data_IF_998940212804
#
_entry.id   IF_998940212804
#
_cell.length_a   1.000
_cell.length_b   1.000
_cell.length_c   1.000
_cell.angle_alpha   90.00
_cell.angle_beta   90.00
_cell.angle_gamma   90.00
#
_symmetry.space_group_name_H-M   'P 1'
#
loop_
_entity.id
_entity.type
_entity.pdbx_description
1 polymer ?
#
# COMPACT_ATOMS: atom_id res chain seq x y z
N UNK A 1 5.79 31.87 -14.83
CA UNK A 1 5.59 31.16 -12.43
C UNK A 1 5.77 29.72 -12.98
N UNK A 2 4.58 29.05 -14.01
CA UNK A 2 4.48 27.54 -14.28
C UNK A 2 5.92 27.07 -14.16
N UNK A 3 6.71 27.67 -15.39
CA UNK A 3 8.26 26.90 -15.38
C UNK A 3 8.88 27.39 -13.67
N UNK A 4 8.93 28.45 -13.58
CA UNK A 4 9.73 28.62 -12.48
C UNK A 4 9.20 27.42 -11.33
N UNK A 5 8.01 26.90 -11.15
CA UNK A 5 7.50 26.34 -9.85
C UNK A 5 8.11 24.67 -10.16
N UNK A 6 7.88 24.70 -11.74
CA UNK A 6 8.47 23.24 -12.10
C UNK A 6 10.08 23.39 -11.89
N UNK A 7 10.71 24.06 -12.40
CA UNK A 7 12.32 24.21 -11.41
C UNK A 7 12.57 24.24 -10.45
N UNK A 8 11.62 24.62 -9.54
CA UNK A 8 12.01 24.59 -7.78
C UNK A 8 11.78 23.20 -7.40
N UNK A 9 10.32 22.27 -7.80
CA UNK A 9 10.03 21.04 -7.94
C UNK A 9 11.09 20.11 -8.12
N UNK A 10 12.04 20.52 -9.73
CA UNK A 10 12.97 19.85 -9.64
C UNK A 10 14.07 19.96 -8.75
N UNK A 11 14.14 20.90 -8.48
CA UNK A 11 15.62 21.04 -7.39
C UNK A 11 15.42 20.19 -6.01
N UNK A 12 14.41 20.24 -5.44
CA UNK A 12 14.00 19.69 -4.27
C UNK A 12 14.05 18.57 -4.11
N UNK A 13 12.77 17.90 -5.61
CA UNK A 13 13.16 16.38 -5.51
C UNK A 13 14.16 15.56 -5.96
N UNK A 14 15.51 16.34 -6.64
CA UNK A 14 16.44 15.66 -6.76
C UNK A 14 17.07 15.57 -5.72
N UNK A 15 17.00 16.72 -5.00
CA UNK A 15 17.76 16.89 -3.11
C UNK A 15 17.55 15.68 -2.64
N UNK A 16 16.16 15.24 -2.57
CA UNK A 16 15.10 14.12 -1.66
C UNK A 16 15.63 12.87 -2.40
N UNK A 17 16.22 12.47 -3.57
CA UNK A 17 17.21 11.35 -3.90
C UNK A 17 18.26 11.22 -3.66
N UNK A 18 19.24 12.17 -3.60
CA UNK A 18 20.66 12.33 -3.28
C UNK A 18 21.00 12.07 -1.78
N UNK A 19 20.23 12.18 -0.64
CA UNK A 19 20.74 12.29 0.43
C UNK A 19 20.05 11.59 1.26
N UNK A 20 19.41 10.35 1.03
CA UNK A 20 18.67 9.22 2.20
C UNK A 20 17.63 10.46 2.95
N UNK A 21 17.01 11.17 2.23
CA UNK A 21 15.82 11.96 2.63
C UNK A 21 14.55 11.30 2.63
N UNK A 22 14.60 10.36 1.41
CA UNK A 22 13.53 9.35 1.82
C UNK A 22 13.40 7.97 2.78
N UNK A 23 12.04 8.18 3.46
CA UNK A 23 11.80 7.62 4.34
C UNK A 23 10.24 6.56 4.04
N UNK A 24 10.73 5.19 4.77
CA UNK A 24 9.21 4.97 5.00
C UNK A 24 8.28 5.45 6.13
N UNK A 25 7.17 5.41 6.41
CA UNK A 25 6.55 5.19 7.95
C UNK A 25 5.61 3.89 7.21
N UNK A 26 5.58 3.25 8.37
CA UNK A 26 4.96 2.03 8.93
C UNK A 26 3.66 2.08 9.81
N UNK A 27 2.41 1.28 8.63
CA UNK A 27 1.34 1.58 9.59
C UNK A 27 0.72 0.23 9.95
N UNK A 28 0.61 -0.43 11.38
CA UNK A 28 0.28 -1.12 11.08
C UNK A 28 -1.15 -2.48 11.14
N UNK A 29 -1.13 -3.48 10.34
CA UNK A 29 -2.17 -4.21 10.28
C UNK A 29 -2.48 -5.72 11.10
N UNK A 30 -3.56 -5.44 11.48
CA UNK A 30 -4.05 -6.42 12.66
C UNK A 30 -5.01 -7.76 12.38
N UNK A 31 -4.53 -8.74 12.56
CA UNK A 31 -5.80 -8.98 12.75
C UNK A 31 -6.96 -9.12 13.83
N UNK A 32 -8.13 -9.48 12.32
CA UNK A 32 -9.40 -9.02 13.06
C UNK A 32 -9.97 -9.93 14.62
N UNK A 33 -9.15 -11.52 14.29
CA UNK A 33 -9.69 -12.14 15.63
C UNK A 33 -9.17 -11.76 17.12
N UNK A 34 -7.67 -11.39 16.88
CA UNK A 34 -7.03 -11.18 18.54
C UNK A 34 -6.67 -9.77 18.31
N UNK A 35 -6.33 -9.33 17.15
CA UNK A 35 -5.87 -7.72 17.84
C UNK A 35 -4.52 -7.66 17.44
N UNK A 36 -3.54 -8.70 17.21
CA UNK A 36 -2.50 -9.09 16.84
C UNK A 36 -1.61 -8.51 15.91
N UNK A 37 -0.37 -7.62 15.50
CA UNK A 37 -0.09 -7.24 14.46
C UNK A 37 0.27 -8.28 13.31
N UNK A 38 -0.69 -8.51 12.28
CA UNK A 38 -0.50 -9.29 11.35
C UNK A 38 0.73 -8.77 10.26
N UNK A 39 1.00 -7.28 9.85
CA UNK A 39 1.88 -7.18 9.28
C UNK A 39 1.90 -5.10 9.12
N UNK A 40 2.28 -4.77 8.40
CA UNK A 40 2.57 -3.51 8.36
C UNK A 40 2.33 -2.84 6.66
N UNK A 41 1.63 -1.75 6.64
CA UNK A 41 2.17 -0.70 5.17
C UNK A 41 3.01 0.05 5.18
N UNK A 42 3.42 -0.15 4.20
CA UNK A 42 4.83 1.07 4.21
C UNK A 42 4.61 1.80 3.23
N UNK A 43 4.57 3.01 4.12
CA UNK A 43 3.83 4.63 3.53
C UNK A 43 5.05 5.56 3.02
N UNK A 44 5.58 5.93 1.78
CA UNK A 44 6.29 6.39 1.37
C UNK A 44 6.50 7.88 2.40
N UNK A 45 7.10 8.46 2.71
CA UNK A 45 7.88 9.75 2.97
C UNK A 45 8.83 10.28 2.90
N UNK A 46 9.12 11.98 3.02
CA UNK A 46 10.49 12.12 2.97
C UNK A 46 10.72 12.97 3.82
N UNK A 47 12.03 13.23 4.70
CA UNK A 47 12.77 14.12 5.45
C UNK A 47 13.43 15.94 5.06
N UNK A 48 12.87 16.77 5.03
CA UNK A 48 13.56 17.95 4.22
C UNK A 48 14.96 17.92 5.40
N UNK A 49 15.68 19.37 4.93
CA UNK A 49 16.66 19.65 5.97
C UNK A 49 16.34 20.37 7.40
N UNK A 50 15.34 20.94 7.10
CA UNK A 50 14.21 21.68 8.02
C UNK A 50 13.58 20.59 9.06
N UNK A 51 14.01 19.45 8.91
CA UNK A 51 13.17 18.41 9.68
C UNK A 51 11.66 18.24 9.37
N UNK A 52 11.51 18.88 8.45
CA UNK A 52 9.49 18.79 7.96
C UNK A 52 9.66 17.49 7.65
N UNK A 53 8.31 16.66 7.67
CA UNK A 53 7.80 15.25 6.88
C UNK A 53 6.77 15.88 5.53
N UNK A 54 7.10 14.93 4.64
CA UNK A 54 6.74 15.39 3.38
C UNK A 54 5.76 13.93 3.57
N UNK A 55 4.08 14.24 3.27
CA UNK A 55 3.36 13.10 2.52
C UNK A 55 4.05 12.43 1.71
N UNK A 56 3.65 11.44 0.90
CA UNK A 56 3.81 10.30 -0.49
C UNK A 56 2.80 11.24 -1.26
N UNK A 57 1.57 11.54 -0.66
CA UNK A 57 0.84 12.68 -2.06
C UNK A 57 1.94 13.68 -2.64
N UNK A 58 2.66 14.50 -2.01
CA UNK A 58 3.55 15.60 -1.81
C UNK A 58 4.63 15.31 -2.79
N UNK A 59 5.12 13.70 -2.35
CA UNK A 59 6.49 13.40 -3.56
C UNK A 59 6.05 12.66 -4.73
N UNK A 60 4.82 12.12 -5.06
CA UNK A 60 4.45 11.23 -5.85
C UNK A 60 3.82 12.65 -6.77
N UNK A 61 3.45 13.71 -6.47
CA UNK A 61 2.99 14.91 -7.08
C UNK A 61 3.73 15.50 -7.90
N UNK A 62 4.99 15.69 -7.08
CA UNK A 62 6.27 16.64 -7.69
C UNK A 62 6.95 15.13 -8.70
N UNK A 63 6.94 13.85 -8.27
CA UNK A 63 7.68 13.14 -9.54
C UNK A 63 6.96 12.70 -10.56
N UNK A 64 5.41 13.30 -10.31
CA UNK A 64 4.52 13.27 -11.72
C UNK A 64 4.64 14.55 -12.80
N UNK A 65 4.82 15.66 -12.05
CA UNK A 65 5.33 17.08 -12.66
C UNK A 65 6.68 16.71 -13.59
N UNK A 66 7.19 15.99 -13.36
CA UNK A 66 9.18 15.67 -13.27
C UNK A 66 8.98 14.24 -14.11
N UNK A 67 8.06 13.71 -14.64
CA UNK A 67 7.86 11.79 -15.05
C UNK A 67 8.53 10.88 -14.56
N UNK A 68 9.39 10.90 -13.16
CA UNK A 68 10.32 10.26 -12.43
C UNK A 68 9.39 9.36 -11.48
N UNK A 69 8.08 9.10 -11.92
CA UNK A 69 6.65 8.36 -11.01
C UNK A 69 8.07 6.40 -11.13
N UNK A 70 8.08 6.24 -12.36
CA UNK A 70 8.94 5.00 -12.24
C UNK A 70 9.99 4.54 -11.33
N UNK A 71 10.94 5.92 -11.50
CA UNK A 71 12.30 5.97 -10.18
C UNK A 71 12.06 5.88 -9.14
N UNK A 72 10.61 6.96 -8.87
CA UNK A 72 10.33 7.10 -7.55
C UNK A 72 9.70 5.82 -7.09
N UNK A 73 8.69 5.07 -7.76
CA UNK A 73 8.34 3.67 -7.47
C UNK A 73 9.48 2.84 -6.98
N UNK A 74 10.14 2.12 -8.06
CA UNK A 74 11.35 1.61 -7.92
C UNK A 74 12.01 1.88 -6.32
N UNK A 75 12.44 2.87 -6.02
CA UNK A 75 13.16 3.59 -5.16
C UNK A 75 12.19 3.17 -4.09
N UNK A 76 11.09 3.75 -3.84
CA UNK A 76 10.18 4.00 -2.61
C UNK A 76 10.10 2.10 -1.83
N UNK A 77 9.97 0.90 -3.10
CA UNK A 77 9.81 -0.33 -2.99
C UNK A 77 10.94 -0.80 -2.05
N UNK A 78 11.99 -0.42 -2.47
CA UNK A 78 13.71 -1.18 -2.26
C UNK A 78 13.36 -0.60 -0.87
N UNK A 79 13.44 0.67 -0.51
CA UNK A 79 13.88 1.72 0.86
C UNK A 79 12.74 0.47 1.45
N UNK A 80 11.53 0.80 1.37
CA UNK A 80 10.18 -0.45 2.58
C UNK A 80 11.10 -1.62 2.60
N UNK A 81 11.16 -2.30 1.52
CA UNK A 81 12.21 -3.65 1.93
C UNK A 81 13.52 -3.82 2.99
N UNK A 82 14.32 -2.63 2.73
CA UNK A 82 15.45 -2.40 3.68
C UNK A 82 15.02 -1.61 4.43
N UNK A 83 14.44 -0.86 4.88
CA UNK A 83 14.07 -0.56 6.40
C UNK A 83 13.13 -1.24 6.88
N UNK A 84 12.06 -2.10 6.53
CA UNK A 84 11.66 -3.25 6.98
C UNK A 84 12.27 -4.36 7.67
N UNK A 85 13.56 -4.62 6.55
CA UNK A 85 14.81 -5.27 7.42
C UNK A 85 15.76 -4.69 8.34
N UNK A 86 15.86 -3.61 8.23
CA UNK A 86 16.59 -2.94 9.69
C UNK A 86 16.18 -2.85 10.80
N UNK A 87 14.78 -2.91 10.72
CA UNK A 87 14.07 -2.07 12.31
C UNK A 87 13.32 -3.89 12.53
N UNK A 88 13.48 -4.91 11.83
CA UNK A 88 12.91 -6.09 12.03
C UNK A 88 11.49 -6.15 12.01
N UNK A 89 10.97 -6.00 11.34
CA UNK A 89 9.46 -5.37 11.06
C UNK A 89 8.49 -7.33 10.41
N UNK A 90 8.17 -7.54 11.87
CA UNK A 90 7.62 -8.96 11.38
C UNK A 90 6.45 -8.87 10.60
N UNK A 91 5.90 -10.04 9.94
CA UNK A 91 4.41 -10.21 9.27
C UNK A 91 5.04 -10.06 8.19
N UNK A 92 3.51 -9.48 7.45
CA UNK A 92 3.65 -9.17 6.18
C UNK A 92 4.04 -7.86 5.65
N UNK A 93 4.59 -7.37 4.21
CA UNK A 93 4.50 -5.97 4.53
C UNK A 93 4.00 -5.57 3.01
N UNK A 94 2.88 -4.79 2.76
CA UNK A 94 2.28 -3.82 2.25
C UNK A 94 3.36 -3.07 1.58
N UNK A 95 3.36 -3.26 0.29
CA UNK A 95 4.03 -2.26 -0.27
C UNK A 95 3.03 -1.56 -1.72
N UNK A 96 2.70 0.16 -1.79
CA UNK A 96 2.28 0.35 -3.17
C UNK A 96 3.25 0.49 -3.96
N UNK A 97 2.36 -0.26 -5.65
CA UNK A 97 3.04 -0.67 -6.56
C UNK A 97 2.55 -0.26 -7.71
N UNK A 98 2.61 0.89 -8.70
CA UNK A 98 2.15 1.41 -9.52
C UNK A 98 2.61 0.69 -11.27
N UNK A 99 1.21 0.12 -11.52
CA UNK A 99 1.51 -0.93 -12.51
C UNK A 99 2.06 -0.24 -13.61
N UNK A 100 1.46 0.94 -14.10
CA UNK A 100 1.92 1.86 -15.41
C UNK A 100 2.80 2.69 -15.18
N UNK A 101 3.78 2.72 -14.04
CA UNK A 101 4.93 3.00 -14.22
C UNK A 101 6.32 2.21 -14.46
N UNK A 102 5.73 0.75 -15.00
CA UNK A 102 6.43 -0.49 -15.56
C UNK A 102 6.62 -0.53 -16.91
N UNK A 103 7.76 0.08 -17.64
CA UNK A 103 7.69 -0.22 -19.04
C UNK A 103 7.64 -2.14 -19.80
N UNK A 104 8.95 -1.86 -18.64
CA UNK A 104 9.43 -3.92 -19.06
C UNK A 104 9.17 -4.15 -17.32
N UNK A 105 7.64 -5.44 -17.05
CA UNK A 105 8.39 -6.15 -16.03
C UNK A 105 9.46 -6.76 -15.63
N UNK A 106 9.88 -7.38 -16.16
CA UNK A 106 11.19 -8.06 -16.04
C UNK A 106 12.28 -7.42 -15.18
N UNK A 107 12.92 -6.26 -16.02
CA UNK A 107 13.60 -5.55 -15.27
C UNK A 107 13.13 -4.63 -13.72
N UNK A 108 12.25 -4.51 -13.93
CA UNK A 108 11.72 -4.02 -12.58
C UNK A 108 11.59 -5.07 -11.45
N UNK A 109 10.79 -6.36 -11.98
CA UNK A 109 10.76 -7.42 -10.67
C UNK A 109 11.69 -8.02 -10.61
N UNK A 110 13.17 -7.93 -11.83
CA UNK A 110 14.27 -8.67 -10.96
C UNK A 110 14.87 -7.07 -10.20
N UNK A 111 14.98 -5.92 -10.15
CA UNK A 111 15.61 -5.27 -9.13
C UNK A 111 14.81 -5.19 -7.95
N UNK A 112 13.49 -5.45 -7.61
CA UNK A 112 12.72 -5.75 -6.52
C UNK A 112 13.12 -7.42 -5.96
N UNK A 113 13.22 -8.37 -6.85
CA UNK A 113 13.74 -9.77 -6.27
C UNK A 113 15.31 -9.64 -5.73
N UNK A 114 15.76 -9.34 -6.51
CA UNK A 114 17.36 -9.27 -5.96
C UNK A 114 17.64 -8.70 -4.67
N UNK A 115 16.62 -7.80 -4.62
CA UNK A 115 17.08 -6.77 -2.80
C UNK A 115 16.54 -7.64 -1.91
N UNK A 116 15.16 -8.33 -2.07
CA UNK A 116 14.49 -8.91 -1.38
C UNK A 116 15.21 -10.57 -1.07
N UNK A 117 15.90 -11.09 -2.12
CA UNK A 117 16.95 -12.05 -1.77
C UNK A 117 18.07 -11.92 -1.27
N UNK A 118 18.58 -11.01 -1.54
CA UNK A 118 19.83 -10.23 -1.08
C UNK A 118 19.64 -9.85 0.76
N UNK A 119 18.22 -9.45 1.39
CA UNK A 119 18.10 -9.30 2.55
C UNK A 119 17.31 -10.40 2.95
N UNK A 120 17.09 -11.60 2.53
CA UNK A 120 17.02 -12.98 3.05
C UNK A 120 14.98 -12.76 3.40
N UNK A 121 14.52 -11.77 2.51
CA UNK A 121 13.20 -11.27 3.37
C UNK A 121 12.17 -12.59 2.45
N UNK A 122 11.65 -13.37 2.77
CA UNK A 122 10.60 -14.41 2.12
C UNK A 122 9.73 -13.37 1.44
N UNK A 123 9.59 -13.81 -0.17
CA UNK A 123 8.74 -12.76 -1.15
C UNK A 123 7.27 -13.43 -0.29
N UNK A 124 6.96 -14.50 0.00
CA UNK A 124 5.37 -15.00 0.16
C UNK A 124 5.19 -13.90 1.51
N UNK A 125 6.11 -12.79 2.42
CA UNK A 125 5.35 -12.23 3.44
C UNK A 125 5.35 -10.82 2.53
N UNK A 126 5.62 -10.10 1.15
CA UNK A 126 6.08 -9.50 0.20
C UNK A 126 4.52 -9.24 -0.56
N UNK A 127 3.74 -8.10 0.40
CA UNK A 127 2.45 -7.52 -0.68
C UNK A 127 2.50 -6.46 -1.44
N UNK A 128 1.97 -7.05 -2.95
CA UNK A 128 1.91 -5.18 -3.47
C UNK A 128 0.42 -5.00 -3.60
N UNK A 129 0.33 -3.83 -3.34
CA UNK A 129 -0.93 -3.10 -3.32
C UNK A 129 -0.98 -1.90 -4.26
N UNK A 130 -1.93 -2.84 -5.55
CA UNK A 130 -2.52 -1.91 -6.87
C UNK A 130 -3.76 -1.23 -6.37
N UNK A 131 -3.68 0.19 -6.75
CA UNK A 131 -5.02 1.13 -6.59
C UNK A 131 -5.93 0.81 -7.75
N UNK A 132 -7.20 0.70 -6.95
CA UNK A 132 -8.61 0.60 -8.41
C UNK A 132 -8.29 1.91 -9.47
N UNK A 133 -7.79 2.98 -9.35
CA UNK A 133 -8.33 4.10 -9.33
C UNK A 133 -6.94 4.66 -11.15
N UNK A 134 -6.56 2.87 -11.04
CA UNK A 134 -5.91 2.94 -12.21
C UNK A 134 -6.79 2.73 -13.46
N UNK A 135 -6.38 3.24 -14.31
CA UNK A 135 -7.18 3.10 -15.56
C UNK A 135 -7.43 1.40 -15.87
N UNK A 136 -8.84 1.65 -16.41
CA UNK A 136 -8.89 0.34 -17.38
C UNK A 136 -8.21 0.28 -18.18
N UNK A 137 -7.56 0.97 -19.23
CA UNK A 137 -6.95 0.91 -20.48
C UNK A 137 -5.46 -0.35 -20.21
N UNK A 138 -4.92 0.12 -18.66
CA UNK A 138 -3.86 -1.09 -18.52
C UNK A 138 -3.95 -2.13 -17.39
N UNK A 139 -5.36 -2.16 -17.31
CA UNK A 139 -5.74 -3.30 -16.57
C UNK A 139 -5.08 -5.31 -16.87
N UNK A 140 -4.95 -5.01 -18.10
CA UNK A 140 -4.36 -6.42 -18.95
C UNK A 140 -2.45 -6.23 -18.60
N UNK A 141 -2.24 -4.98 -18.67
CA UNK A 141 -1.05 -4.86 -18.26
C UNK A 141 -0.63 -4.61 -16.89
N UNK A 142 -1.66 -4.58 -15.89
CA UNK A 142 -1.15 -4.39 -14.73
C UNK A 142 -1.18 -5.87 -14.19
N UNK A 143 -1.96 -7.09 -14.66
CA UNK A 143 -2.43 -8.24 -14.53
C UNK A 143 -1.19 -9.44 -14.81
N UNK A 144 -0.86 -8.78 -15.89
CA UNK A 144 0.89 -9.51 -16.64
C UNK A 144 1.77 -9.29 -15.29
N UNK A 145 2.18 -7.93 -15.30
CA UNK A 145 3.43 -7.65 -14.41
C UNK A 145 2.49 -8.22 -12.77
N UNK A 146 1.65 -8.30 -12.09
CA UNK A 146 1.62 -8.93 -11.21
C UNK A 146 1.56 -10.78 -11.72
N UNK A 147 1.14 -11.39 -12.45
CA UNK A 147 1.41 -12.30 -12.61
C UNK A 147 2.27 -12.98 -12.61
N UNK A 148 3.36 -12.00 -13.27
CA UNK A 148 5.22 -12.22 -12.94
C UNK A 148 5.85 -12.28 -11.35
N UNK A 149 5.21 -11.37 -10.60
CA UNK A 149 5.39 -11.13 -9.36
C UNK A 149 5.27 -12.16 -8.36
N UNK A 150 3.83 -12.75 -8.66
CA UNK A 150 3.16 -13.83 -7.80
C UNK A 150 3.82 -15.23 -8.61
N UNK A 151 4.23 -15.65 -9.67
CA UNK A 151 5.44 -16.47 -10.34
C UNK A 151 6.81 -16.69 -9.54
N UNK A 152 7.49 -15.19 -8.69
CA UNK A 152 8.46 -15.48 -7.44
C UNK A 152 7.96 -15.61 -6.24
N UNK A 153 6.90 -15.62 -5.99
CA UNK A 153 6.19 -15.69 -5.20
C UNK A 153 5.28 -14.83 -3.88
N UNK A 154 5.62 -13.78 -4.38
CA UNK A 154 4.76 -12.26 -3.89
C UNK A 154 3.83 -12.62 -3.71
N UNK A 155 2.94 -11.37 -3.18
CA UNK A 155 1.29 -11.55 -2.91
C UNK A 155 1.10 -10.04 -3.95
N UNK A 156 -0.24 -10.08 -3.85
CA UNK A 156 -0.97 -8.94 -4.57
C UNK A 156 -2.32 -8.90 -3.38
N UNK A 157 -2.41 -7.28 -3.30
CA UNK A 157 -3.21 -6.58 -2.79
C UNK A 157 -4.14 -5.58 -4.15
N UNK A 158 -5.46 -5.65 -4.05
CA UNK A 158 -6.09 -4.87 -4.70
C UNK A 158 -6.70 -3.81 -3.76
N UNK A 159 -6.31 -2.47 -4.10
CA UNK A 159 -6.71 -1.48 -2.91
C UNK A 159 -7.74 -0.61 -2.95
N UNK A 160 -7.88 0.58 -1.90
CA UNK A 160 -9.28 1.19 -2.24
C UNK A 160 -10.51 0.85 -2.54
N UNK A 161 -10.81 -0.32 -2.57
CA UNK A 161 -12.08 -0.75 -3.53
C UNK A 161 -12.90 -0.20 -2.64
N UNK A 162 -14.11 0.32 -3.43
CA UNK A 162 -14.98 1.20 -2.76
C UNK A 162 -14.61 2.70 -3.31
N UNK A 163 -13.95 2.89 -3.36
CA UNK A 163 -13.30 4.54 -3.66
C UNK A 163 -13.90 4.69 -5.40
N UNK A 164 -14.05 4.27 -6.40
CA UNK A 164 -14.24 4.09 -7.77
C UNK A 164 -14.85 3.13 -8.86
N UNK A 165 -15.45 3.29 -9.87
CA UNK A 165 -16.19 2.36 -10.56
C UNK A 165 -16.20 1.34 -11.12
N UNK A 166 -14.71 0.85 -10.62
CA UNK A 166 -14.28 -0.42 -11.64
C UNK A 166 -14.01 -1.74 -10.63
N UNK A 167 -13.76 -1.47 -9.35
CA UNK A 167 -13.44 -2.18 -8.50
C UNK A 167 -13.46 -4.13 -8.79
N UNK A 168 -15.13 -4.24 -8.93
CA UNK A 168 -15.41 -5.94 -9.26
C UNK A 168 -13.81 -6.09 -10.21
N UNK A 169 -14.26 -5.56 -11.84
CA UNK A 169 -13.31 -5.40 -12.83
C UNK A 169 -12.21 -6.15 -12.32
N UNK A 170 -11.40 -5.38 -11.76
CA UNK A 170 -9.88 -5.63 -11.39
C UNK A 170 -10.04 -6.44 -10.37
N UNK A 171 -10.82 -6.98 -9.32
CA UNK A 171 -11.34 -7.88 -8.66
C UNK A 171 -11.36 -9.19 -9.20
N UNK A 172 -11.41 -9.49 -10.61
CA UNK A 172 -11.97 -10.45 -11.38
C UNK A 172 -10.72 -10.77 -12.47
N UNK A 173 -9.73 -9.83 -12.69
CA UNK A 173 -9.14 -9.67 -13.19
C UNK A 173 -7.56 -9.94 -12.84
N UNK A 174 -7.24 -9.78 -11.42
CA UNK A 174 -6.30 -9.93 -10.60
C UNK A 174 -6.14 -10.61 -10.02
N UNK A 175 -7.12 -11.80 -9.01
CA UNK A 175 -7.33 -12.37 -8.33
C UNK A 175 -6.49 -12.20 -7.23
N UNK A 176 -6.48 -11.17 -6.59
CA UNK A 176 -5.64 -10.69 -5.26
C UNK A 176 -6.03 -11.66 -4.05
N UNK A 177 -5.01 -11.65 -3.60
CA UNK A 177 -4.45 -12.49 -2.35
C UNK A 177 -5.01 -11.82 -1.12
N UNK A 178 -5.25 -10.15 -1.42
CA UNK A 178 -6.20 -9.38 -0.38
C UNK A 178 -6.85 -8.09 -0.82
N UNK A 179 -7.81 -7.82 -0.31
CA UNK A 179 -8.74 -6.63 -0.94
C UNK A 179 -8.45 -5.89 0.38
N UNK A 180 -8.37 -4.65 0.23
CA UNK A 180 -8.52 -3.69 1.64
C UNK A 180 -9.60 -2.60 1.01
N UNK A 181 -10.72 -2.47 2.01
CA UNK A 181 -11.74 -1.89 1.97
C UNK A 181 -11.60 -0.39 2.41
N UNK A 182 -11.83 0.77 1.74
CA UNK A 182 -11.42 1.86 1.78
C UNK A 182 -12.80 2.48 2.48
N UNK A 183 -11.95 3.25 3.43
CA UNK A 183 -12.19 4.42 4.20
C UNK A 183 -13.45 4.89 4.37
N UNK A 184 -14.24 5.06 2.87
CA UNK A 184 -15.46 5.61 2.37
C UNK A 184 -16.74 4.70 3.39
N UNK A 185 -16.08 3.05 3.04
CA UNK A 185 -17.01 2.64 3.30
C UNK A 185 -16.84 2.08 4.83
N UNK A 186 -16.11 1.71 5.56
CA UNK A 186 -15.69 1.57 7.00
C UNK A 186 -15.92 2.49 8.11
N UNK A 187 -15.86 3.73 7.70
CA UNK A 187 -15.60 4.97 8.03
C UNK A 187 -17.72 5.05 8.75
N UNK A 188 -17.81 5.20 9.63
CA UNK A 188 -19.58 5.55 10.24
C UNK A 188 -19.68 4.17 10.18
N UNK A 189 -19.00 2.71 9.85
CA UNK A 189 -19.70 1.62 9.74
C UNK A 189 -20.75 1.07 11.02
N UNK A 190 -20.44 1.27 11.99
CA UNK A 190 -21.47 0.90 12.93
C UNK A 190 -23.25 2.31 13.23
N UNK A 191 -23.10 2.69 11.81
CA UNK A 191 -24.22 3.39 12.63
C UNK A 191 -24.61 3.59 10.94
N UNK A 192 -24.15 2.78 10.01
CA UNK A 192 -24.64 3.12 8.42
C UNK A 192 -25.38 1.55 7.96
N UNK A 193 -26.18 1.25 7.93
CA UNK A 193 -26.93 -0.05 7.59
C UNK A 193 -26.76 -0.23 6.25
N UNK A 194 -26.54 0.49 5.10
CA UNK A 194 -25.91 0.06 3.52
C UNK A 194 -24.80 -0.14 3.51
N UNK A 195 -23.84 0.52 4.13
CA UNK A 195 -22.33 0.46 4.52
C UNK A 195 -22.30 -1.17 5.24
N UNK A 196 -22.96 -1.45 6.06
CA UNK A 196 -23.02 -2.88 6.77
C UNK A 196 -23.34 -3.77 5.99
N UNK A 197 -23.98 -3.77 5.21
CA UNK A 197 -24.55 -4.64 4.63
C UNK A 197 -23.03 -4.72 3.09
N UNK A 198 -23.10 -3.90 2.48
CA UNK A 198 -21.95 -3.67 1.39
C UNK A 198 -20.51 -4.39 1.73
N UNK A 199 -20.48 -4.36 3.01
CA UNK A 199 -18.92 -4.60 3.75
C UNK A 199 -19.16 -5.96 3.86
N UNK A 200 -20.27 -6.29 4.28
CA UNK A 200 -20.47 -7.88 4.60
C UNK A 200 -20.74 -8.57 3.36
N UNK A 201 -20.81 -8.53 2.61
CA UNK A 201 -21.55 -8.58 0.90
C UNK A 201 -19.77 -9.00 0.16
N UNK A 202 -19.17 -7.99 0.55
CA UNK A 202 -17.60 -7.66 0.00
C UNK A 202 -16.70 -9.08 0.42
N UNK A 203 -16.91 -8.61 2.28
CA UNK A 203 -16.09 -9.86 2.55
C UNK A 203 -16.16 -11.32 1.96
N UNK A 204 -18.01 -11.87 1.91
CA UNK A 204 -17.99 -13.28 1.49
C UNK A 204 -17.79 -13.38 0.11
N UNK A 205 -18.13 -12.38 -0.53
CA UNK A 205 -17.24 -12.45 -1.95
C UNK A 205 -15.71 -12.83 -1.99
N UNK A 206 -15.45 -12.14 -1.14
CA UNK A 206 -13.29 -12.31 -1.22
C UNK A 206 -12.88 -13.57 -0.89
N UNK A 207 -13.74 -14.20 0.53
CA UNK A 207 -13.61 -15.21 0.81
C UNK A 207 -13.83 -16.38 -0.04
N UNK A 208 -15.09 -16.01 -1.21
CA UNK A 208 -15.37 -16.93 -2.17
C UNK A 208 -14.45 -17.34 -2.84
N UNK A 209 -13.71 -16.43 -3.39
CA UNK A 209 -12.57 -16.44 -4.40
C UNK A 209 -11.38 -16.25 -3.97
N UNK A 210 -11.26 -16.65 -2.21
CA UNK A 210 -9.68 -16.79 -1.52
C UNK A 210 -9.01 -15.87 -1.46
N UNK A 211 -9.69 -14.73 -1.71
CA UNK A 211 -8.91 -13.62 -1.24
C UNK A 211 -9.16 -12.98 0.35
N UNK A 212 -8.09 -12.53 1.15
CA UNK A 212 -8.95 -11.39 2.33
C UNK A 212 -9.08 -10.44 2.33
N UNK A 213 -9.34 -9.60 3.80
CA UNK A 213 -9.74 -8.76 4.03
C UNK A 213 -9.89 -7.94 4.69
N UNK A 214 -9.57 -6.35 4.37
CA UNK A 214 -8.65 -5.87 5.21
C UNK A 214 -9.75 -4.45 5.44
N UNK A 215 -10.17 -3.67 6.49
CA UNK A 215 -10.84 -2.64 6.76
C UNK A 215 -10.16 -1.60 6.90
N UNK A 216 -9.70 -0.58 6.13
CA UNK A 216 -9.02 0.61 5.86
C UNK A 216 -9.64 1.59 6.80
N UNK A 217 -8.77 2.61 7.55
CA UNK A 217 -9.18 4.05 7.67
C UNK A 217 -10.38 4.06 8.53
N UNK A 218 -10.26 2.94 9.39
CA UNK A 218 -11.08 2.73 11.22
C UNK A 218 -10.53 4.22 11.95
N UNK A 219 -11.77 4.74 12.19
CA UNK A 219 -11.24 6.05 13.60
C UNK A 219 -11.63 5.21 15.24
N UNK A 220 -12.44 4.62 15.04
CA UNK A 220 -12.91 3.81 16.60
C UNK A 220 -13.01 2.85 16.77
N UNK A 221 -13.39 2.23 18.04
CA UNK A 221 -13.41 0.97 18.03
C UNK A 221 -15.05 0.36 17.85
N UNK A 222 -15.96 1.46 17.69
CA UNK A 222 -16.99 0.56 17.28
C UNK A 222 -17.03 0.61 15.86
N UNK A 223 -16.46 0.51 15.03
CA UNK A 223 -16.63 0.66 13.56
C UNK A 223 -15.61 -0.87 13.40
N UNK A 224 -14.57 -0.79 14.03
CA UNK A 224 -13.76 -2.08 13.85
C UNK A 224 -14.03 -3.28 14.99
N UNK A 225 -15.36 -3.30 15.57
CA UNK A 225 -16.20 -4.10 15.77
C UNK A 225 -16.90 -4.78 15.08
N UNK A 226 -17.76 -3.95 14.59
CA UNK A 226 -18.44 -4.19 13.24
C UNK A 226 -18.08 -4.46 12.52
N UNK A 227 -16.72 -4.45 11.82
CA UNK A 227 -15.90 -4.83 10.63
C UNK A 227 -15.88 -6.15 10.95
N UNK A 228 -15.40 -6.67 12.20
CA UNK A 228 -15.14 -7.49 12.62
C UNK A 228 -16.75 -9.20 12.90
N UNK A 229 -17.26 -8.55 12.90
CA UNK A 229 -18.74 -8.77 12.76
C UNK A 229 -19.24 -9.29 11.86
N UNK A 230 -18.79 -8.27 10.46
CA UNK A 230 -19.17 -8.31 9.41
C UNK A 230 -18.34 -9.75 8.31
N UNK A 231 -16.89 -10.29 9.19
CA UNK A 231 -16.17 -11.24 8.60
C UNK A 231 -14.65 -10.32 8.15
N UNK A 232 -14.80 -9.53 8.35
CA UNK A 232 -13.27 -8.96 7.96
C UNK A 232 -12.20 -9.36 8.66
N UNK A 233 -11.31 -9.87 7.76
CA UNK A 233 -10.02 -10.81 8.75
C UNK A 233 -9.11 -9.62 9.08
N UNK A 234 -8.76 -8.57 8.58
CA UNK A 234 -7.72 -7.87 9.15
C UNK A 234 -8.32 -6.33 9.18
N UNK A 235 -7.71 -5.80 9.96
CA UNK A 235 -7.93 -3.71 10.54
C UNK A 235 -6.78 -2.85 10.39
N UNK A 236 -7.64 -2.10 9.88
CA UNK A 236 -6.15 -0.78 9.71
C UNK A 236 -6.79 0.22 10.14
N UNK A 237 -6.22 1.04 10.66
CA UNK A 237 -6.78 2.86 11.10
C UNK A 237 -5.97 2.58 12.70
N UNK A 238 -6.89 4.42 13.22
CA UNK A 238 -5.78 5.14 14.31
C UNK A 238 -5.87 4.29 15.41
N UNK A 239 -6.93 3.32 15.67
CA UNK A 239 -7.17 2.26 17.05
C UNK A 239 -6.04 1.73 16.98
N UNK A 240 -5.67 0.97 15.87
CA UNK A 240 -4.21 0.03 15.98
C UNK A 240 -2.98 0.45 16.01
N UNK A 241 -2.68 2.12 15.26
CA UNK A 241 -1.43 2.79 15.14
C UNK A 241 -1.62 3.58 14.07
N UNK A 242 -1.02 4.86 14.25
CA UNK A 242 -0.61 5.79 13.43
C UNK A 242 0.58 5.06 12.53
N UNK A 243 0.71 5.72 11.16
CA UNK A 243 1.86 5.77 10.49
C UNK A 243 3.20 5.97 11.15
N UNK A 244 4.04 5.74 11.69
CA UNK A 244 5.31 5.99 12.24
C UNK A 244 6.26 5.22 11.42
N UNK A 245 7.78 6.74 11.23
CA UNK A 245 9.16 6.65 11.03
C UNK A 245 9.29 4.78 12.14
N UNK A 246 10.33 3.85 11.68
CA UNK A 246 10.58 3.30 12.10
C UNK A 246 11.21 3.76 13.34
N UNK A 247 12.27 4.64 13.74
CA UNK A 247 12.92 5.06 14.23
C UNK A 247 12.08 5.50 15.86
N UNK A 248 10.79 5.73 15.50
CA UNK A 248 9.96 6.23 16.69
C UNK A 248 9.24 4.73 16.91
N UNK A 249 9.34 3.65 16.29
CA UNK A 249 8.60 2.41 16.70
C UNK A 249 9.18 1.84 17.82
N UNK A 250 9.94 1.69 18.43
CA UNK A 250 10.83 1.39 19.16
C UNK A 250 10.62 1.24 20.59
N UNK A 251 9.79 2.09 21.04
CA UNK A 251 9.31 2.52 22.22
C UNK A 251 7.64 2.75 22.64
N UNK A 252 6.77 1.53 21.83
CA UNK A 252 5.99 1.08 21.94
C UNK A 252 5.61 -0.50 22.71
#
# INVERSE_FOLDING_TARGET
LRRLAAALESIWFEELQADGQLTGAFQPIVNASDRRTAGYEALLRARRPDGTILSAAEILRAARALDRITTLDVRARILALEQAKKHELHGLLFINFTPSAIDDPTTCLQTTWAVAERLRIDPGKVVFEVIESESLTNLRHAADVLAAYRQRGFRVALDEIGSAHSGLVWLSALQPDFVKINRQLTAGLAAVVTKRAIVAKLAELCRQIGARTIAEGLEDEADASVAVELGVDFLQGYPFGHPQIPEQMSDS
#
